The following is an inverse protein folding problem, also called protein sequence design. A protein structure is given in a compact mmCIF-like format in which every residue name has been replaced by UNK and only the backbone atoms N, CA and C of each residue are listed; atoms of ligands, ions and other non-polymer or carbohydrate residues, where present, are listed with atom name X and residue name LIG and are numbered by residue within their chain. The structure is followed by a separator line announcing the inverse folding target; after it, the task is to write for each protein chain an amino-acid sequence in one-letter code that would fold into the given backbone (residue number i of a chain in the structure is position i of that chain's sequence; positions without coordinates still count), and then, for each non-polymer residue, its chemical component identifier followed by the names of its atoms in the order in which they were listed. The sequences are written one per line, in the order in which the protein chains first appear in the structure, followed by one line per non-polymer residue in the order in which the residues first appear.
data_IF_582632706339
#
_entry.id   IF_582632706339
#
_cell.length_a   1.000
_cell.length_b   1.000
_cell.length_c   1.000
_cell.angle_alpha   90.00
_cell.angle_beta   90.00
_cell.angle_gamma   90.00
#
_symmetry.space_group_name_H-M   'P 1'
#
loop_
_entity.id
_entity.type
_entity.pdbx_description
1 polymer ?
#
# COMPACT_ATOMS: atom_id res chain seq x y z
N UNK A 1 16.84 -11.91 10.00
CA UNK A 1 15.14 -10.99 9.75
C UNK A 1 14.95 -11.00 8.37
N UNK A 2 13.45 -11.25 8.30
CA UNK A 2 12.98 -10.75 6.77
C UNK A 2 12.58 -8.82 6.97
N UNK A 3 13.01 -8.83 5.76
CA UNK A 3 12.62 -7.25 5.42
C UNK A 3 11.24 -6.94 4.90
N UNK A 4 10.40 -6.19 5.66
CA UNK A 4 9.30 -5.58 5.55
C UNK A 4 9.06 -3.95 5.33
N UNK A 5 8.72 -3.70 4.02
CA UNK A 5 8.47 -2.38 3.36
C UNK A 5 7.01 -2.15 3.18
N UNK A 6 6.95 -0.82 4.39
CA UNK A 6 5.36 -0.63 3.66
C UNK A 6 5.16 0.91 3.36
N UNK A 7 4.68 1.11 2.48
CA UNK A 7 4.00 1.97 1.67
C UNK A 7 2.68 2.43 1.83
N UNK A 8 2.97 3.54 1.72
CA UNK A 8 1.72 4.82 2.12
C UNK A 8 2.16 5.85 0.63
N UNK A 9 1.23 6.92 0.06
CA UNK A 9 1.22 8.07 -0.48
C UNK A 9 1.89 9.56 0.55
N UNK A 10 0.99 9.25 1.64
CA UNK A 10 1.07 10.48 2.66
C UNK A 10 1.11 9.79 4.07
N UNK A 11 2.10 10.08 4.97
CA UNK A 11 2.20 9.57 6.41
C UNK A 11 0.66 9.28 7.02
N UNK A 12 -0.28 10.19 6.86
CA UNK A 12 -1.24 10.22 7.75
C UNK A 12 -2.24 9.03 7.73
N UNK A 13 -1.32 8.35 6.26
CA UNK A 13 -2.49 7.73 5.56
C UNK A 13 -2.24 6.14 6.21
N UNK A 14 -0.61 6.39 6.62
CA UNK A 14 0.17 5.19 7.44
C UNK A 14 -0.52 5.27 9.41
N UNK A 15 -0.88 6.29 9.74
CA UNK A 15 -0.95 6.67 10.75
C UNK A 15 -2.33 6.51 11.17
N UNK A 16 -3.34 6.47 10.57
CA UNK A 16 -4.49 6.16 10.31
C UNK A 16 -4.81 4.94 9.90
N UNK A 17 -4.19 4.13 9.00
CA UNK A 17 -4.97 2.94 8.00
C UNK A 17 -3.77 1.72 9.03
N UNK A 18 -2.66 1.78 9.38
CA UNK A 18 -2.02 1.26 9.97
C UNK A 18 -1.39 1.43 11.34
N UNK A 19 -2.31 2.04 11.80
CA UNK A 19 -1.50 2.25 13.45
C UNK A 19 -1.90 1.06 14.19
N UNK A 20 0.05 0.88 14.77
CA UNK A 20 0.28 -0.35 15.72
C UNK A 20 0.63 -1.55 14.65
N UNK A 21 0.23 -1.88 12.87
CA UNK A 21 0.37 -3.22 12.31
C UNK A 21 2.11 -3.00 12.25
N UNK A 22 3.35 -1.75 12.33
CA UNK A 22 4.63 -1.63 11.98
C UNK A 22 5.23 -2.41 13.16
N UNK A 23 4.65 -2.22 14.54
CA UNK A 23 5.22 -2.20 16.07
C UNK A 23 4.63 -4.33 15.91
N UNK A 24 3.81 -4.45 15.95
CA UNK A 24 3.22 -5.74 15.84
C UNK A 24 3.83 -6.59 14.83
N UNK A 25 4.71 -6.25 13.41
CA UNK A 25 5.38 -6.99 12.74
C UNK A 25 6.24 -7.19 13.30
N UNK A 26 7.04 -6.26 13.84
CA UNK A 26 8.69 -6.12 14.82
C UNK A 26 8.36 -6.99 15.97
N UNK A 27 7.44 -7.85 16.79
CA UNK A 27 7.21 -8.15 17.68
C UNK A 27 6.80 -9.96 16.78
N UNK A 28 6.66 -9.56 15.54
CA UNK A 28 6.95 -10.91 14.84
C UNK A 28 7.91 -11.84 14.07
N UNK A 29 9.12 -10.86 14.40
CA UNK A 29 10.56 -11.17 14.03
C UNK A 29 10.60 -10.26 12.71
N UNK A 30 9.76 -9.38 12.02
CA UNK A 30 10.46 -9.11 11.07
C UNK A 30 10.98 -7.50 11.31
N UNK A 31 12.10 -7.33 10.52
CA UNK A 31 12.69 -5.87 10.60
C UNK A 31 11.50 -4.88 9.86
N UNK A 32 11.15 -3.86 10.05
CA UNK A 32 9.98 -3.02 8.92
C UNK A 32 10.82 -1.67 9.36
N UNK A 33 10.47 -1.14 7.66
CA UNK A 33 10.44 -0.14 7.24
C UNK A 33 8.97 0.86 6.52
N UNK A 34 9.10 1.73 7.14
CA UNK A 34 7.94 2.51 6.59
C UNK A 34 8.30 3.72 5.15
N UNK A 35 7.35 3.77 4.45
CA UNK A 35 7.82 4.72 3.13
C UNK A 35 6.30 5.55 2.84
N UNK A 36 6.51 6.85 3.11
CA UNK A 36 5.68 8.05 2.67
C UNK A 36 6.43 8.95 2.10
N UNK A 37 5.47 10.08 1.72
CA UNK A 37 6.04 11.50 1.39
C UNK A 37 6.32 12.14 2.52
N UNK A 38 6.87 13.22 2.73
CA UNK A 38 7.47 13.84 3.82
C UNK A 38 6.09 14.35 4.11
N UNK A 39 5.92 14.80 5.77
CA UNK A 39 4.90 15.64 6.74
C UNK A 39 5.11 15.44 7.86
N UNK A 40 4.44 16.59 8.67
CA UNK A 40 5.07 16.62 9.84
C UNK A 40 4.58 15.29 10.63
N UNK A 41 3.62 14.30 10.40
CA UNK A 41 3.83 13.64 10.95
C UNK A 41 4.37 12.03 11.63
N UNK A 42 5.84 12.45 10.59
CA UNK A 42 6.68 11.31 10.32
C UNK A 42 7.56 10.89 11.68
N UNK A 43 7.49 12.10 12.29
CA UNK A 43 8.48 12.16 13.46
C UNK A 43 7.69 11.48 14.84
N UNK A 44 6.55 11.62 14.69
CA UNK A 44 5.41 11.05 15.52
C UNK A 44 5.39 9.83 15.26
N UNK A 45 5.10 9.44 13.65
CA UNK A 45 4.81 7.89 13.24
C UNK A 45 5.91 6.78 13.33
N UNK A 46 7.92 8.20 13.59
CA UNK A 46 8.80 7.22 13.73
C UNK A 46 8.61 6.19 15.51
N UNK A 47 8.61 7.50 16.43
CA UNK A 47 8.29 7.22 17.70
C UNK A 47 7.38 6.21 18.27
N UNK A 48 6.04 6.30 17.24
CA UNK A 48 5.00 5.25 17.76
C UNK A 48 5.12 3.84 17.50
N UNK A 49 5.59 3.50 16.13
CA UNK A 49 5.41 2.14 15.48
C UNK A 49 7.02 1.99 15.48
N UNK A 50 7.92 2.63 16.44
CA UNK A 50 8.85 2.43 16.60
C UNK A 50 9.94 1.57 15.24
N UNK A 51 9.92 2.08 14.41
CA UNK A 51 10.58 2.11 13.09
C UNK A 51 10.97 3.10 11.98
N UNK A 52 12.21 3.25 11.44
CA UNK A 52 12.66 4.00 10.73
C UNK A 52 11.78 4.35 9.57
N UNK A 53 11.19 5.74 8.75
CA UNK A 53 10.62 6.28 7.81
C UNK A 53 11.78 6.74 6.83
N UNK A 54 11.31 6.22 5.61
CA UNK A 54 12.55 7.08 4.19
C UNK A 54 11.46 7.69 3.59
N UNK A 55 11.55 8.36 2.86
CA UNK A 55 11.15 9.88 2.08
C UNK A 55 10.81 9.51 0.76
N UNK A 56 9.95 9.40 0.38
CA UNK A 56 9.57 9.57 -1.34
C UNK A 56 8.63 10.49 -1.16
N UNK A 57 9.07 11.28 -2.71
CA UNK A 57 8.19 12.46 -3.03
C UNK A 57 7.06 12.47 -3.90
N UNK A 58 6.18 11.54 -2.84
CA UNK A 58 4.91 11.67 -3.36
C UNK A 58 4.17 12.13 -3.14
N UNK A 59 3.08 12.54 -4.18
CA UNK A 59 1.95 13.57 -4.58
C UNK A 59 0.63 12.76 -4.62
N UNK A 60 -0.47 13.12 -4.12
CA UNK A 60 -1.82 12.82 -4.23
C UNK A 60 -2.24 13.28 -5.80
N UNK A 61 -1.89 14.31 -6.29
CA UNK A 61 -1.85 14.45 -7.88
C UNK A 61 -1.52 13.85 -8.90
N UNK A 62 -1.99 13.94 -9.91
CA UNK A 62 -1.45 12.59 -10.99
C UNK A 62 -0.39 13.60 -11.69
N UNK A 63 0.81 13.40 -11.52
CA UNK A 63 2.28 14.08 -11.92
C UNK A 63 2.92 13.03 -12.66
N UNK A 64 2.90 12.96 -14.10
CA UNK A 64 4.11 11.55 -14.19
C UNK A 64 5.60 12.04 -14.17
N UNK A 65 6.00 13.11 -14.38
CA UNK A 65 7.45 13.68 -14.33
C UNK A 65 7.70 13.23 -12.90
N UNK A 66 6.67 13.69 -11.99
CA UNK A 66 7.27 13.36 -10.09
C UNK A 66 6.67 11.66 -10.22
N UNK A 67 6.02 11.60 -10.53
CA UNK A 67 5.67 9.81 -10.12
C UNK A 67 7.20 8.80 -10.98
N UNK A 68 7.37 9.51 -12.43
CA UNK A 68 8.85 8.62 -12.54
C UNK A 68 10.10 8.97 -11.92
N UNK A 69 10.38 10.08 -10.84
CA UNK A 69 10.99 10.16 -10.32
C UNK A 69 10.96 9.55 -8.51
N UNK A 70 9.69 9.63 -8.52
CA UNK A 70 9.53 8.49 -7.53
C UNK A 70 9.68 6.70 -7.76
N UNK A 71 9.10 6.59 -8.57
CA UNK A 71 9.51 4.99 -9.17
C UNK A 71 11.00 5.18 -9.19
N UNK A 72 11.80 5.46 -9.90
CA UNK A 72 13.43 5.15 -10.27
C UNK A 72 13.56 5.70 -8.61
N UNK A 73 13.21 6.86 -7.51
CA UNK A 73 13.93 6.51 -6.04
C UNK A 73 13.38 5.11 -5.04
N UNK A 74 12.06 5.09 -6.00
CA UNK A 74 11.88 3.52 -4.76
C UNK A 74 12.22 1.78 -5.71
N UNK A 75 12.68 2.09 -6.57
CA UNK A 75 13.78 0.99 -6.98
C UNK A 75 15.33 1.26 -6.71
N UNK A 76 15.69 2.37 -6.46
CA UNK A 76 17.09 2.72 -5.82
C UNK A 76 16.75 2.08 -3.93
N UNK A 77 15.89 2.20 -3.77
CA UNK A 77 15.75 2.00 -2.25
C UNK A 77 15.52 0.18 -2.00
N UNK A 78 14.87 0.00 -3.06
CA UNK A 78 14.52 -1.70 -2.41
C UNK A 78 16.05 -2.63 -3.67
N UNK A 79 16.31 -2.25 -4.16
CA UNK A 79 17.95 -2.88 -4.56
C UNK A 79 19.08 -2.61 -3.51
N UNK A 80 19.44 -1.71 -2.62
CA UNK A 80 19.92 -1.19 -1.83
C UNK A 80 19.60 -2.21 -0.19
N UNK A 81 18.32 -2.12 -0.47
CA UNK A 81 17.51 -2.65 1.20
C UNK A 81 17.15 -4.30 0.62
N UNK A 82 16.82 -4.43 -0.29
CA UNK A 82 16.83 -6.06 -0.96
C UNK A 82 15.75 -6.35 0.17
N UNK A 83 14.47 -5.83 0.17
CA UNK A 83 13.49 -6.30 1.30
C UNK A 83 12.82 -7.90 0.59
N UNK A 84 12.36 -8.83 1.85
CA UNK A 84 11.57 -9.53 1.79
C UNK A 84 9.72 -9.47 0.63
N UNK A 85 9.75 -8.65 1.49
CA UNK A 85 8.45 -8.32 1.62
C UNK A 85 8.55 -6.67 1.09
N UNK A 86 7.27 -5.98 -0.01
CA UNK A 86 6.73 -4.80 -0.40
C UNK A 86 4.96 -5.25 0.29
N UNK A 87 5.17 -4.36 0.95
CA UNK A 87 3.37 -4.09 1.15
C UNK A 87 2.90 -2.76 0.55
N UNK A 88 1.94 -2.36 0.17
CA UNK A 88 1.53 -0.86 -0.52
C UNK A 88 -0.18 -1.04 -0.03
N UNK A 89 -0.73 0.49 0.41
CA UNK A 89 -2.43 0.04 0.69
C UNK A 89 -3.07 1.25 0.24
N UNK A 90 -2.15 2.11 -0.63
CA UNK A 90 -3.19 3.27 -1.27
C UNK A 90 -2.73 3.63 -2.99
N UNK A 91 -3.46 3.88 -3.65
CA UNK A 91 -3.57 3.54 -5.43
C UNK A 91 -2.43 4.08 -5.72
N UNK A 92 -1.56 5.37 -5.34
CA UNK A 92 -0.76 5.53 -5.89
C UNK A 92 0.58 4.77 -5.49
N UNK A 93 0.70 4.52 -4.30
CA UNK A 93 1.45 3.57 -3.56
C UNK A 93 1.87 2.75 -3.97
N UNK A 94 0.13 2.07 -4.29
CA UNK A 94 0.25 0.66 -4.91
C UNK A 94 1.16 0.71 -6.42
N UNK A 95 0.59 1.49 -7.22
CA UNK A 95 1.28 1.75 -8.63
C UNK A 95 2.68 1.45 -8.99
N UNK A 96 3.19 2.32 -8.21
CA UNK A 96 4.46 2.45 -8.25
C UNK A 96 5.24 1.99 -7.27
N UNK A 97 4.83 1.94 -6.48
CA UNK A 97 5.22 0.76 -5.51
C UNK A 97 5.14 -0.82 -5.57
N UNK A 98 4.54 -1.55 -5.92
CA UNK A 98 4.52 -2.87 -6.94
C UNK A 98 5.36 -3.26 -8.52
N UNK A 99 5.69 -1.63 -8.88
CA UNK A 99 6.30 -2.44 -10.26
C UNK A 99 8.05 -2.01 -9.87
N UNK A 100 8.25 -0.83 -9.13
CA UNK A 100 9.50 -0.61 -8.55
C UNK A 100 10.02 -1.89 -7.99
N UNK A 101 8.86 -2.64 -6.77
CA UNK A 101 9.38 -3.87 -5.96
C UNK A 101 9.37 -4.80 -7.11
N UNK A 102 8.96 -4.83 -8.73
CA UNK A 102 8.69 -6.55 -9.10
C UNK A 102 10.07 -6.31 -10.01
N UNK A 103 10.51 -4.96 -10.60
CA UNK A 103 11.59 -4.39 -10.97
C UNK A 103 12.77 -4.35 -10.50
N UNK A 104 12.67 -4.45 -9.32
CA UNK A 104 13.72 -4.89 -8.16
C UNK A 104 14.23 -6.27 -7.50
N UNK A 105 13.14 -7.36 -8.38
CA UNK A 105 13.35 -8.57 -8.02
C UNK A 105 12.77 -8.90 -6.76
N UNK A 106 12.20 -8.27 -6.13
CA UNK A 106 11.41 -8.41 -4.86
C UNK A 106 10.31 -9.59 -4.28
N UNK A 107 10.60 -10.75 -4.21
CA UNK A 107 9.49 -11.95 -3.80
C UNK A 107 8.61 -11.85 -3.69
N UNK A 108 8.30 -11.19 -2.18
CA UNK A 108 6.48 -11.06 -1.78
C UNK A 108 6.29 -9.13 -2.42
N UNK A 109 5.32 -9.29 -3.44
CA UNK A 109 4.42 -8.25 -3.36
C UNK A 109 2.98 -8.30 -3.21
N UNK A 110 2.85 -7.21 -2.08
CA UNK A 110 1.25 -7.41 -1.84
C UNK A 110 1.19 -6.09 -1.93
N UNK A 111 -0.49 -5.61 -1.90
CA UNK A 111 -1.42 -5.04 -1.79
C UNK A 111 -2.46 -4.84 -1.53
N UNK A 112 -2.78 -3.88 -0.78
CA UNK A 112 -3.88 -3.99 0.49
C UNK A 112 -5.15 -2.67 -0.61
N UNK A 113 -6.55 -3.11 -1.17
CA UNK A 113 -6.88 -2.11 -1.80
C UNK A 113 -8.29 -1.89 -0.72
N UNK A 114 -8.08 -0.56 -0.02
CA UNK A 114 -9.17 -0.04 1.39
C UNK A 114 -9.88 0.46 0.20
N UNK A 115 -10.26 1.06 -1.04
CA UNK A 115 -11.40 1.33 -1.40
C UNK A 115 -11.32 1.60 -3.19
N UNK A 116 -12.35 2.02 -3.99
CA UNK A 116 -11.92 1.72 -5.08
C UNK A 116 -12.76 3.33 -5.97
N UNK A 117 -11.91 4.27 -5.59
CA UNK A 117 -12.12 5.51 -6.75
C UNK A 117 -12.61 5.60 -7.80
N UNK A 118 -12.44 5.18 -8.53
CA UNK A 118 -12.91 4.60 -9.62
C UNK A 118 -14.69 4.40 -9.75
N UNK A 119 -14.97 3.52 -8.90
CA UNK A 119 -16.31 3.89 -8.75
C UNK A 119 -17.02 4.31 -8.85
N UNK A 120 -16.89 5.66 -8.04
CA UNK A 120 -17.94 6.76 -7.79
C UNK A 120 -17.23 8.17 -9.17
N UNK A 121 -16.57 7.70 -10.03
CA UNK A 121 -16.06 8.31 -11.15
C UNK A 121 -16.99 8.26 -12.35
N UNK A 122 -16.98 8.59 -13.25
CA UNK A 122 -17.58 8.50 -14.62
C UNK A 122 -16.89 8.84 -16.26
N UNK A 123 -17.51 8.58 -16.96
CA UNK A 123 -16.43 8.73 -18.20
C UNK A 123 -14.72 7.90 -18.38
N UNK A 124 -14.07 8.83 -19.31
CA UNK A 124 -12.52 8.95 -19.09
C UNK A 124 -11.81 8.85 -18.33
N UNK A 125 -12.29 9.40 -17.06
CA UNK A 125 -11.50 8.94 -15.64
C UNK A 125 -12.07 8.03 -14.70
N UNK A 126 -13.18 7.06 -14.97
CA UNK A 126 -13.22 6.05 -14.45
C UNK A 126 -12.43 4.63 -15.25
N UNK A 127 -12.52 5.01 -16.29
CA UNK A 127 -11.79 3.93 -17.36
C UNK A 127 -10.16 4.00 -17.07
N UNK A 128 -9.64 5.39 -16.87
CA UNK A 128 -8.26 5.21 -16.43
C UNK A 128 -8.16 4.44 -15.16
N UNK A 129 -8.74 5.13 -14.06
CA UNK A 129 -8.64 4.79 -12.81
C UNK A 129 -8.87 3.12 -13.04
N UNK A 130 -9.63 2.49 -13.47
CA UNK A 130 -9.75 1.03 -13.71
C UNK A 130 -8.53 0.30 -13.93
N UNK A 131 -8.09 0.85 -15.44
CA UNK A 131 -7.04 0.71 -15.89
C UNK A 131 -5.50 1.08 -14.81
N UNK A 132 -5.52 2.15 -14.23
CA UNK A 132 -4.52 2.35 -12.86
C UNK A 132 -4.50 0.95 -12.53
N UNK A 133 -5.88 0.35 -11.42
CA UNK A 133 -5.81 -1.02 -10.44
C UNK A 133 -5.77 -1.92 -11.47
N UNK A 134 -5.91 -2.20 -12.46
CA UNK A 134 -4.94 -3.28 -13.22
C UNK A 134 -3.72 -3.31 -13.50
N UNK A 135 -3.28 -2.15 -13.78
CA UNK A 135 -1.52 -2.18 -13.71
C UNK A 135 -0.93 -2.25 -12.22
N UNK A 136 -1.39 -1.77 -11.68
CA UNK A 136 -1.04 -2.09 -9.90
C UNK A 136 -1.19 -3.43 -9.65
N UNK A 137 -2.15 -4.30 -10.06
CA UNK A 137 -2.55 -5.90 -9.55
C UNK A 137 -1.34 -6.68 -10.71
N UNK A 138 -1.27 -6.18 -11.73
CA UNK A 138 -0.12 -7.08 -12.77
C UNK A 138 0.80 -7.61 -12.04
N UNK A 139 1.97 -6.30 -11.19
CA UNK A 139 2.79 -7.31 -10.77
C UNK A 139 2.71 -7.34 -9.33
N UNK A 140 1.87 -7.48 -8.37
CA UNK A 140 1.56 -7.49 -7.32
C UNK A 140 1.83 -9.47 -7.32
N UNK A 141 2.17 -10.24 -6.07
CA UNK A 141 1.82 -11.40 -6.24
C UNK A 141 0.23 -12.29 -5.39
N UNK A 142 0.28 -10.76 -4.32
CA UNK A 142 -1.16 -11.31 -3.66
C UNK A 142 -2.00 -9.71 -3.38
N UNK A 143 -3.30 -9.86 -3.51
CA UNK A 143 -4.03 -8.52 -3.34
C UNK A 143 -5.14 -8.72 -2.12
N UNK A 144 -5.17 -7.82 -1.37
CA UNK A 144 -6.01 -7.97 -0.22
C UNK A 144 -6.86 -6.91 -0.08
N UNK A 145 -8.62 -7.12 -0.78
CA UNK A 145 -9.70 -6.17 -0.72
C UNK A 145 -10.11 -6.37 0.65
N UNK A 146 -10.76 -5.09 0.96
CA UNK A 146 -10.99 -4.84 2.52
C UNK A 146 -12.68 -5.67 2.78
N UNK A 147 -13.05 -6.11 1.95
CA UNK A 147 -14.45 -6.81 1.65
C UNK A 147 -14.52 -8.29 0.68
N UNK A 148 -15.24 -8.90 1.15
CA UNK A 148 -15.66 -9.88 -0.29
C UNK A 148 -16.55 -9.69 -1.27
N UNK A 149 -17.47 -8.18 -0.94
CA UNK A 149 -18.14 -7.21 -2.05
C UNK A 149 -16.66 -6.99 -2.75
N UNK A 150 -16.01 -6.44 -2.55
CA UNK A 150 -15.16 -5.90 -3.03
C UNK A 150 -14.15 -6.33 -3.89
N UNK A 151 -14.34 -8.42 -3.22
CA UNK A 151 -13.54 -8.96 -4.13
C UNK A 151 -14.41 -9.40 -5.74
N UNK A 152 -15.18 -9.67 -5.22
CA UNK A 152 -16.08 -9.86 -6.09
C UNK A 152 -16.87 -9.20 -7.36
N UNK A 153 -16.29 -7.92 -6.84
CA UNK A 153 -16.96 -6.70 -7.36
C UNK A 153 -15.71 -7.22 -8.35
N UNK A 154 -14.29 -6.72 -8.15
CA UNK A 154 -12.92 -6.31 -8.63
C UNK A 154 -13.20 -8.05 -9.74
N UNK A 155 -13.59 -9.02 -9.59
CA UNK A 155 -13.38 -10.29 -10.06
C UNK A 155 -14.64 -10.02 -11.57
N UNK A 156 -15.67 -9.57 -11.29
CA UNK A 156 -16.50 -9.39 -12.03
C UNK A 156 -15.75 -8.22 -13.28
N UNK A 157 -15.23 -7.44 -13.24
CA UNK A 157 -14.52 -6.58 -13.94
C UNK A 157 -13.01 -6.97 -13.97
N UNK A 158 -12.46 -8.57 -13.72
CA UNK A 158 -11.21 -9.45 -14.29
C UNK A 158 -10.22 -8.34 -13.82
N UNK A 159 -9.93 -7.88 -12.84
CA UNK A 159 -9.13 -7.22 -11.85
C UNK A 159 -8.40 -7.87 -10.74
N UNK A 160 -7.56 -8.76 -10.86
CA UNK A 160 -6.14 -9.70 -9.97
C UNK A 160 -7.30 -11.13 -9.72
N UNK A 161 -7.21 -12.10 -10.85
CA UNK A 161 -8.08 -12.89 -10.98
C UNK A 161 -7.18 -13.77 -10.29
N UNK A 162 -7.59 -14.68 -9.32
CA UNK A 162 -6.80 -15.68 -8.78
C UNK A 162 -5.36 -15.33 -7.45
N UNK A 163 -5.68 -13.87 -7.70
CA UNK A 163 -4.56 -13.33 -6.55
C UNK A 163 -5.18 -12.65 -5.15
N UNK A 164 -6.10 -12.68 -5.43
CA UNK A 164 -7.56 -12.11 -4.40
C UNK A 164 -7.01 -12.87 -3.25
N UNK A 165 -7.05 -12.50 -1.71
CA UNK A 165 -7.97 -12.84 -0.30
C UNK A 165 -8.24 -11.82 0.57
N UNK A 166 -9.56 -11.92 0.95
CA UNK A 166 -9.77 -11.47 2.06
C UNK A 166 -9.65 -11.91 3.31
N UNK A 167 -8.61 -11.04 4.49
CA UNK A 167 -8.00 -11.22 5.35
C UNK A 167 -9.57 -11.03 6.57
N UNK A 168 -9.16 -12.58 7.33
CA UNK A 168 -10.84 -12.20 8.14
C UNK A 168 -11.99 -12.16 7.71
N UNK A 169 -12.96 -11.17 8.53
CA UNK A 169 -13.83 -11.08 7.78
C UNK A 169 -13.73 -9.37 6.72
N UNK A 170 -12.57 -8.87 6.57
CA UNK A 170 -12.27 -8.13 5.92
C UNK A 170 -11.82 -6.53 6.96
N UNK A 171 -11.58 -5.75 6.04
CA UNK A 171 -11.15 -4.57 6.86
C UNK A 171 -10.22 -4.64 7.19
N UNK A 172 -8.61 -3.83 6.72
CA UNK A 172 -7.61 -3.44 7.49
C UNK A 172 -7.87 -2.73 8.78
N UNK A 173 -8.36 -2.46 9.21
CA UNK A 173 -8.81 -1.37 10.70
C UNK A 173 -9.76 -1.79 11.34
N UNK A 174 -9.74 -2.47 12.68
CA UNK A 174 -10.84 -2.75 13.51
C UNK A 174 -11.33 -1.42 13.86
N UNK A 175 -12.09 -1.52 14.44
CA UNK A 175 -13.18 -0.52 15.40
C UNK A 175 -12.62 -1.01 17.03
N UNK A 176 -12.23 -0.44 17.81
CA UNK A 176 -12.12 -0.51 18.87
C UNK A 176 -13.48 -0.15 19.75
N UNK A 177 -14.02 -1.41 19.72
CA UNK A 177 -15.70 -1.23 20.45
C UNK A 177 -15.68 -0.84 21.77
N UNK A 178 -14.60 -0.82 22.43
CA UNK A 178 -14.55 -0.34 23.85
C UNK A 178 -14.94 1.39 23.81
N UNK A 179 -13.81 2.22 22.63
CA UNK A 179 -13.85 3.11 22.85
C UNK A 179 -15.49 4.10 22.29
N UNK A 180 -16.26 2.97 21.59
CA UNK A 180 -17.65 3.38 20.74
C UNK A 180 -18.76 2.60 22.17
N UNK A 181 -18.37 2.14 22.85
CA UNK A 181 -19.45 1.48 24.06
C UNK A 181 -19.76 2.94 24.84
N UNK A 182 -21.24 3.11 24.91
CA UNK A 182 -21.89 3.93 25.91
C UNK A 182 -22.29 3.38 26.89
#
# INVERSE_FOLDING_TARGET
MPLLIRITTVPVSMQVLLKGQMKFMQEQGFEVVMISSDGPEVKALEAQEQCRHITVPFTRKISPVQDLVCLVKLIRIFRKLKPDIVHTHTPKAGLLGMWAAWMSGVPIRLHTIAGLPWVETTGFMRKLLRFVEKLTATPASRIYPNSMVQQRFLEQQHIALGKMKVLGKGSSNGINSKYFSV
#
